data_IF_843120838117
#
_entry.id   IF_843120838117
#
_cell.length_a   1.000
_cell.length_b   1.000
_cell.length_c   1.000
_cell.angle_alpha   90.00
_cell.angle_beta   90.00
_cell.angle_gamma   90.00
#
_symmetry.space_group_name_H-M   'P 1'
#
loop_
_entity.id
_entity.type
_entity.pdbx_description
1 polymer ?
#
# COMPACT_ATOMS: atom_id res chain seq x y z
N UNK A 1 13.08 17.03 26.67
CA UNK A 1 13.12 16.17 26.00
C UNK A 1 11.44 15.39 25.77
N UNK A 2 11.10 15.16 24.43
CA UNK A 2 9.99 14.73 25.25
C UNK A 2 9.23 13.05 24.54
N UNK A 3 9.86 12.62 24.28
CA UNK A 3 9.87 11.15 23.92
C UNK A 3 10.68 9.97 24.14
N UNK A 4 11.54 10.48 25.49
CA UNK A 4 13.03 9.55 25.61
C UNK A 4 13.75 8.73 24.42
N UNK A 5 12.98 7.87 23.84
CA UNK A 5 13.61 7.22 22.79
C UNK A 5 13.00 7.15 20.92
N UNK A 6 13.34 6.20 20.28
CA UNK A 6 12.80 6.63 19.24
C UNK A 6 11.61 5.21 18.68
N UNK A 7 11.93 4.58 19.06
CA UNK A 7 10.84 3.79 19.28
C UNK A 7 9.18 3.92 20.06
N UNK A 8 9.26 4.91 21.12
CA UNK A 8 7.94 5.83 21.44
C UNK A 8 7.94 6.51 20.94
N UNK A 9 8.95 7.61 20.47
CA UNK A 9 8.51 8.39 19.10
C UNK A 9 7.51 7.91 17.90
N UNK A 10 8.04 6.83 17.63
CA UNK A 10 7.26 5.81 16.35
C UNK A 10 5.78 5.40 16.63
N UNK A 11 5.46 4.31 18.11
CA UNK A 11 4.32 4.70 18.54
C UNK A 11 3.51 5.25 18.95
N UNK A 12 3.81 6.63 19.20
CA UNK A 12 3.29 7.78 19.14
C UNK A 12 2.85 8.41 18.13
N UNK A 13 4.16 9.10 16.73
CA UNK A 13 3.43 8.86 15.98
C UNK A 13 2.43 8.42 15.11
N UNK A 14 2.37 6.98 15.43
CA UNK A 14 0.95 6.09 14.80
C UNK A 14 -0.28 6.57 15.61
N UNK A 15 -0.16 6.92 16.42
CA UNK A 15 -1.73 7.11 17.36
C UNK A 15 -2.18 8.35 16.82
N UNK A 16 -0.80 9.32 16.41
CA UNK A 16 -1.31 11.08 16.00
C UNK A 16 -1.94 10.85 14.91
N UNK A 17 -1.33 9.89 14.21
CA UNK A 17 -0.98 9.75 12.64
C UNK A 17 -2.81 8.83 12.63
N UNK A 18 -3.35 8.20 14.28
CA UNK A 18 -4.43 7.63 13.87
C UNK A 18 -5.84 8.45 13.99
N UNK A 19 -5.32 9.55 15.24
CA UNK A 19 -6.41 10.19 15.90
C UNK A 19 -7.19 11.54 14.72
N UNK A 20 -5.72 11.20 13.83
CA UNK A 20 -5.96 12.62 12.57
C UNK A 20 -6.90 12.28 11.58
N UNK A 21 -7.33 11.17 11.66
CA UNK A 21 -7.83 10.39 10.62
C UNK A 21 -9.33 11.42 10.45
N UNK A 22 -9.56 11.95 9.59
CA UNK A 22 -10.79 11.89 8.51
C UNK A 22 -10.13 11.29 7.36
N UNK A 23 -11.34 9.75 7.21
CA UNK A 23 -10.72 8.70 6.37
C UNK A 23 -10.62 9.44 4.89
N UNK A 24 -10.46 8.45 3.95
CA UNK A 24 -11.06 7.68 3.32
C UNK A 24 -11.44 6.47 3.68
N UNK A 25 -12.45 6.21 3.89
CA UNK A 25 -12.99 4.83 3.67
C UNK A 25 -12.70 4.51 2.17
N UNK A 26 -11.89 3.18 2.16
CA UNK A 26 -11.89 2.50 0.30
C UNK A 26 -13.66 2.87 0.06
N UNK A 27 -13.60 3.38 -1.28
CA UNK A 27 -15.16 3.95 -1.63
C UNK A 27 -15.85 2.44 -1.85
N UNK A 28 -17.26 2.08 -1.24
CA UNK A 28 -17.39 0.71 -0.81
C UNK A 28 -17.66 0.58 -2.70
N UNK A 29 -17.05 -0.66 -2.64
CA UNK A 29 -17.11 -0.79 -4.73
C UNK A 29 -17.72 -2.28 -4.40
N UNK A 30 -19.14 -1.75 -3.82
CA UNK A 30 -19.92 -2.56 -4.42
C UNK A 30 -20.76 -2.15 -5.83
N UNK A 31 -20.59 -3.69 -6.98
CA UNK A 31 -20.69 -3.40 -8.36
C UNK A 31 -19.00 -2.68 -8.52
N UNK A 32 -18.34 -2.87 -8.35
CA UNK A 32 -17.00 -2.46 -9.43
C UNK A 32 -15.55 -3.63 -9.58
N UNK A 33 -15.75 -4.35 -10.50
CA UNK A 33 -14.91 -5.29 -10.81
C UNK A 33 -13.45 -5.84 -10.16
N UNK A 34 -13.12 -6.68 -9.71
CA UNK A 34 -12.18 -6.84 -8.92
C UNK A 34 -10.66 -5.76 -8.88
N UNK A 35 -10.27 -5.87 -10.84
CA UNK A 35 -9.73 -5.51 -11.61
C UNK A 35 -9.74 -4.27 -11.27
N UNK A 36 -10.26 -3.62 -11.13
CA UNK A 36 -10.92 -1.96 -11.05
C UNK A 36 -10.73 -1.76 -9.33
N UNK A 37 -11.30 -2.46 -9.00
CA UNK A 37 -10.96 -2.29 -7.54
C UNK A 37 -9.72 -2.27 -7.35
N UNK A 38 -8.69 -3.19 -7.42
CA UNK A 38 -7.21 -3.30 -7.36
C UNK A 38 -6.19 -2.20 -7.94
N UNK A 39 -7.16 -1.51 -9.36
CA UNK A 39 -6.45 -0.07 -9.86
C UNK A 39 -6.50 0.88 -8.85
N UNK A 40 -7.76 1.27 -8.04
CA UNK A 40 -8.23 2.27 -7.17
C UNK A 40 -7.29 1.95 -6.12
N UNK A 41 -7.26 0.91 -5.73
CA UNK A 41 -6.27 0.54 -4.24
C UNK A 41 -5.02 0.97 -4.48
N UNK A 42 -4.27 0.37 -5.86
CA UNK A 42 -3.11 1.13 -5.92
C UNK A 42 -2.77 2.34 -6.07
N UNK A 43 -3.53 3.40 -7.01
CA UNK A 43 -3.65 4.50 -7.22
C UNK A 43 -3.97 5.16 -5.64
N UNK A 44 -4.63 4.93 -4.90
CA UNK A 44 -5.09 5.25 -3.58
C UNK A 44 -3.77 5.44 -2.69
N UNK A 45 -2.68 4.01 -2.83
CA UNK A 45 -1.57 4.17 -1.89
C UNK A 45 -0.62 5.13 -2.49
N UNK A 46 -0.38 5.39 -3.60
CA UNK A 46 0.60 5.53 -4.69
C UNK A 46 0.46 7.57 -4.66
N UNK A 47 -0.72 7.93 -4.63
CA UNK A 47 -1.23 9.38 -4.88
C UNK A 47 -1.21 9.98 -3.20
N UNK A 48 -1.66 8.88 -2.52
CA UNK A 48 -1.43 9.54 -0.86
C UNK A 48 0.20 9.36 -0.24
N UNK A 49 0.78 8.57 -0.95
CA UNK A 49 2.23 8.64 -0.69
C UNK A 49 2.99 10.13 -0.75
N UNK A 50 2.55 11.05 -2.39
CA UNK A 50 2.61 12.46 -2.52
C UNK A 50 2.26 13.33 -1.90
N UNK A 51 1.08 13.01 -1.33
CA UNK A 51 -0.13 14.37 -0.46
C UNK A 51 1.00 14.43 0.60
N UNK A 52 1.32 16.14 1.01
CA UNK A 52 1.46 16.50 2.56
C UNK A 52 0.56 16.27 3.23
N UNK A 53 0.95 16.42 4.60
CA UNK A 53 0.01 16.33 5.44
C UNK A 53 -0.21 14.64 6.14
N UNK A 54 -0.98 14.86 7.38
CA UNK A 54 -1.19 13.81 8.31
C UNK A 54 -1.56 12.77 7.52
N UNK A 55 -2.08 12.66 6.33
CA UNK A 55 -2.39 11.18 5.16
C UNK A 55 -1.61 11.10 4.69
N UNK A 56 -0.59 11.42 4.09
CA UNK A 56 0.66 11.17 3.56
C UNK A 56 1.42 10.77 4.43
N UNK A 57 1.75 11.11 5.31
CA UNK A 57 2.77 10.67 6.49
C UNK A 57 1.99 9.39 7.37
N UNK A 58 0.29 9.15 7.34
CA UNK A 58 0.15 7.50 7.72
C UNK A 58 0.02 6.60 6.40
N UNK A 59 0.43 7.42 5.35
CA UNK A 59 0.51 6.03 3.95
C UNK A 59 2.17 5.70 4.12
N UNK A 60 2.65 6.64 4.01
CA UNK A 60 4.06 5.93 4.64
C UNK A 60 3.93 5.68 5.74
N UNK A 61 3.95 5.43 7.10
CA UNK A 61 4.01 4.53 7.82
C UNK A 61 3.70 3.36 7.55
N UNK A 62 2.34 3.21 7.12
CA UNK A 62 1.42 2.24 6.70
C UNK A 62 2.37 1.14 5.35
N UNK A 63 2.95 1.47 4.62
CA UNK A 63 3.46 0.44 3.63
C UNK A 63 4.82 0.18 3.97
N UNK A 64 5.97 1.53 4.98
CA UNK A 64 7.06 0.56 5.73
C UNK A 64 6.55 -0.85 6.78
N UNK A 65 5.51 -0.63 7.69
CA UNK A 65 4.85 -1.37 8.34
C UNK A 65 4.39 -2.49 7.64
N UNK A 66 3.80 -2.72 6.38
CA UNK A 66 3.44 -3.67 5.59
C UNK A 66 4.64 -4.66 5.14
N UNK A 67 5.57 -3.86 4.46
CA UNK A 67 6.60 -4.48 3.85
C UNK A 67 8.15 -4.94 4.86
N UNK A 68 7.98 -4.36 6.27
CA UNK A 68 8.90 -4.81 6.99
C UNK A 68 8.57 -4.31 8.78
N UNK A 69 7.53 -4.97 9.29
CA UNK A 69 6.87 -5.32 10.50
C UNK A 69 7.86 -5.08 11.36
N UNK A 70 7.65 -3.40 12.23
CA UNK A 70 8.78 -3.66 13.41
C UNK A 70 8.22 -3.99 14.52
N UNK A 71 6.82 -4.79 14.92
CA UNK A 71 6.30 -5.52 15.99
C UNK A 71 5.99 -4.43 17.11
N UNK A 72 6.52 -2.88 16.69
CA UNK A 72 6.16 -1.42 18.19
C UNK A 72 5.03 -1.27 17.90
N UNK A 73 3.86 -2.02 16.87
CA UNK A 73 2.70 -1.06 16.74
C UNK A 73 1.54 -2.59 17.24
N UNK A 74 2.10 -3.40 17.36
CA UNK A 74 1.11 -4.80 17.70
C UNK A 74 -0.13 -4.43 18.28
N UNK A 75 -0.49 -3.36 19.69
CA UNK A 75 -1.46 -3.27 19.90
C UNK A 75 -2.77 -2.35 18.54
N UNK A 76 -1.99 -1.45 18.00
CA UNK A 76 -2.54 -0.48 16.98
C UNK A 76 -2.81 -1.48 15.48
N UNK A 77 -1.79 -2.72 15.21
CA UNK A 77 -1.90 -3.08 14.03
C UNK A 77 -3.45 -3.83 13.89
N UNK A 78 -3.94 -4.36 14.68
CA UNK A 78 -5.34 -5.02 14.33
C UNK A 78 -6.41 -4.12 13.83
N UNK A 79 -6.29 -2.58 14.59
CA UNK A 79 -7.12 -1.25 14.30
C UNK A 79 -6.76 -0.80 12.97
N UNK A 80 -5.10 -0.70 12.72
CA UNK A 80 -4.90 0.34 11.71
C UNK A 80 -4.45 0.11 10.32
N UNK A 81 -4.07 -1.71 10.68
CA UNK A 81 -3.02 -2.22 9.28
C UNK A 81 -4.08 -3.38 8.88
N UNK A 82 -4.36 -4.10 9.59
CA UNK A 82 -5.23 -5.33 9.52
C UNK A 82 -6.45 -4.91 8.59
N UNK A 83 -7.57 -4.39 9.10
CA UNK A 83 -8.47 -4.13 8.02
C UNK A 83 -8.30 -3.50 6.80
N UNK A 84 -7.37 -2.70 6.66
CA UNK A 84 -7.10 -2.59 5.33
C UNK A 84 -6.28 -3.53 4.29
N UNK A 85 -5.48 -4.20 5.07
CA UNK A 85 -4.68 -5.22 4.42
C UNK A 85 -5.64 -6.45 3.72
N UNK A 86 -6.45 -6.86 4.60
CA UNK A 86 -7.48 -7.72 4.53
C UNK A 86 -8.69 -7.06 3.23
N UNK A 87 -8.94 -5.74 3.04
CA UNK A 87 -9.48 -5.31 1.54
C UNK A 87 -8.20 -5.80 0.60
N UNK A 88 -7.08 -5.68 0.56
CA UNK A 88 -6.24 -5.66 -0.62
C UNK A 88 -6.82 -7.41 -0.68
N UNK A 89 -6.49 -7.91 0.46
CA UNK A 89 -6.15 -9.56 0.30
C UNK A 89 -7.68 -10.17 -0.38
N UNK A 90 -8.73 -9.55 0.12
CA UNK A 90 -9.86 -9.77 -0.87
C UNK A 90 -9.90 -9.80 -2.25
N UNK A 91 -9.27 -8.65 -2.86
CA UNK A 91 -9.38 -8.05 -3.96
C UNK A 91 -8.68 -9.19 -4.90
N UNK A 92 -7.22 -9.19 -4.32
CA UNK A 92 -6.62 -10.70 -5.08
C UNK A 92 -7.36 -11.55 -5.27
N UNK A 93 -7.87 -12.33 -4.04
CA UNK A 93 -8.65 -13.28 -4.17
C UNK A 93 -9.70 -13.67 -4.71
N UNK A 94 -10.64 -12.14 -4.85
CA UNK A 94 -11.24 -12.54 -6.02
C UNK A 94 -11.16 -12.24 -7.45
N UNK A 95 -9.45 -11.47 -7.60
CA UNK A 95 -9.49 -11.83 -9.26
C UNK A 95 -8.63 -12.79 -9.37
N UNK A 96 -8.20 -13.71 -8.57
CA UNK A 96 -7.50 -15.50 -8.89
C UNK A 96 -8.76 -16.45 -8.62
N UNK A 97 -9.73 -15.66 -7.70
CA UNK A 97 -11.14 -16.67 -8.36
C UNK A 97 -11.09 -17.64 -7.06
N UNK A 98 -11.43 -18.85 -6.51
CA UNK A 98 -11.90 -20.03 -5.81
C UNK A 98 -11.26 -20.45 -5.45
N UNK A 99 -10.23 -21.32 -6.65
CA UNK A 99 -9.14 -21.94 -6.13
C UNK A 99 -7.79 -20.97 -5.48
N UNK A 100 -7.92 -19.65 -5.70
CA UNK A 100 -6.58 -19.14 -5.03
C UNK A 100 -6.23 -19.70 -3.69
N UNK A 101 -4.88 -20.51 -3.49
CA UNK A 101 -4.26 -20.68 -1.91
C UNK A 101 -3.46 -19.36 -1.19
N UNK A 102 -4.04 -19.20 0.07
CA UNK A 102 -3.42 -18.58 0.91
C UNK A 102 -1.82 -17.89 0.75
N UNK A 103 -0.87 -18.96 0.27
CA UNK A 103 0.24 -18.33 -0.08
C UNK A 103 0.56 -17.67 -1.42
N UNK A 104 -0.36 -18.41 -2.60
CA UNK A 104 -0.30 -17.43 -3.62
C UNK A 104 -0.90 -15.75 -3.49
N UNK A 105 -1.81 -15.61 -2.80
CA UNK A 105 -2.47 -14.22 -2.78
C UNK A 105 -1.59 -13.77 -1.62
N UNK A 106 -1.12 -14.66 -0.20
CA UNK A 106 0.22 -13.59 0.19
C UNK A 106 1.36 -13.26 -0.70
N UNK A 107 1.73 -13.80 -1.24
CA UNK A 107 3.13 -13.47 -2.25
C UNK A 107 2.75 -12.28 -3.33
N UNK A 108 1.38 -12.23 -3.52
CA UNK A 108 0.77 -10.90 -4.97
C UNK A 108 1.02 -9.92 -3.67
N UNK A 109 0.67 -9.96 -2.49
CA UNK A 109 0.22 -8.85 -1.79
C UNK A 109 1.50 -8.60 -1.57
N UNK A 110 2.73 -9.08 -1.32
CA UNK A 110 4.14 -9.07 -0.73
C UNK A 110 4.41 -8.01 -2.16
N UNK A 111 4.08 -8.79 -3.17
CA UNK A 111 4.83 -7.91 -4.51
C UNK A 111 4.15 -6.56 -4.63
N UNK A 112 2.66 -6.74 -4.72
CA UNK A 112 2.12 -4.99 -4.88
C UNK A 112 2.99 -4.36 -3.93
N UNK A 113 2.71 -4.31 -2.66
CA UNK A 113 3.06 -3.84 -0.89
C UNK A 113 4.82 -3.27 -1.67
N UNK A 114 5.37 -3.90 -2.00
CA UNK A 114 6.88 -4.04 -2.07
C UNK A 114 7.07 -2.70 -3.83
N UNK A 115 6.56 -2.94 -4.46
CA UNK A 115 5.93 -1.73 -5.62
C UNK A 115 6.15 -0.69 -5.34
N UNK A 116 4.75 -1.01 -4.60
CA UNK A 116 4.43 0.67 -3.75
C UNK A 116 5.21 1.45 -2.96
N UNK A 117 5.95 0.21 -2.10
CA UNK A 117 7.23 0.94 -1.54
C UNK A 117 8.15 1.70 -2.06
N UNK A 118 8.16 1.28 -3.01
CA UNK A 118 9.84 1.28 -4.16
C UNK A 118 10.07 3.25 -4.04
N UNK A 119 9.02 3.57 -3.91
CA UNK A 119 8.74 5.11 -3.75
C UNK A 119 9.33 5.65 -2.72
N UNK A 120 9.27 5.03 -1.48
CA UNK A 120 9.32 5.05 0.06
C UNK A 120 10.70 5.43 0.49
N UNK A 121 11.74 4.52 -0.73
CA UNK A 121 13.48 3.60 -0.18
C UNK A 121 13.92 4.43 -1.23
N UNK A 122 13.55 4.84 -2.64
CA UNK A 122 14.40 5.68 -3.08
C UNK A 122 14.41 7.06 -2.95
N UNK A 123 15.58 8.12 -2.51
CA UNK A 123 15.23 9.56 -2.22
C UNK A 123 14.90 10.44 -3.46
N UNK A 124 14.11 11.14 -3.55
CA UNK A 124 13.20 12.13 -4.60
C UNK A 124 14.24 12.19 -5.47
N UNK A 125 15.20 12.95 -5.39
CA UNK A 125 16.08 13.31 -6.62
C UNK A 125 16.82 12.32 -7.05
N UNK A 126 17.11 11.12 -6.59
CA UNK A 126 17.35 10.22 -6.98
C UNK A 126 16.66 9.57 -7.87
N UNK A 127 15.49 9.13 -7.77
CA UNK A 127 14.23 8.56 -8.61
C UNK A 127 13.94 9.92 -9.72
N UNK A 128 13.91 10.73 -9.70
CA UNK A 128 13.84 12.19 -10.84
C UNK A 128 14.90 12.06 -11.97
N UNK A 129 16.31 11.55 -10.91
CA UNK A 129 17.33 11.34 -11.78
C UNK A 129 17.19 10.25 -12.68
N UNK A 130 16.74 8.74 -11.98
CA UNK A 130 16.61 7.56 -12.62
C UNK A 130 15.62 7.39 -14.15
N UNK A 131 14.41 8.21 -13.70
CA UNK A 131 13.38 8.71 -14.26
C UNK A 131 13.39 9.46 -15.70
N UNK A 132 14.83 10.43 -15.26
CA UNK A 132 14.85 11.75 -16.46
C UNK A 132 13.94 12.82 -16.41
N UNK A 133 13.23 12.52 -15.20
CA UNK A 133 12.16 12.81 -15.31
C UNK A 133 11.45 13.68 -13.75
N UNK A 134 10.86 15.25 -13.71
CA UNK A 134 10.83 15.14 -12.45
C UNK A 134 9.42 14.26 -11.76
N UNK A 135 8.83 13.99 -10.30
CA UNK A 135 7.89 13.74 -10.14
C UNK A 135 6.54 14.61 -9.67
N UNK A 136 5.98 14.77 -10.99
CA UNK A 136 4.67 15.14 -11.30
C UNK A 136 4.12 14.32 -11.29
N UNK A 137 2.26 14.99 -10.90
CA UNK A 137 1.47 14.72 -10.39
C UNK A 137 0.84 13.59 -11.31
N UNK A 138 1.00 13.82 -13.17
CA UNK A 138 1.04 12.78 -14.16
C UNK A 138 1.98 11.80 -13.94
N UNK A 139 3.27 12.10 -13.82
CA UNK A 139 4.14 11.05 -13.31
C UNK A 139 3.89 10.07 -12.57
N UNK A 140 3.32 10.06 -11.52
CA UNK A 140 3.06 9.68 -10.17
C UNK A 140 1.64 8.45 -10.68
N UNK A 141 0.67 9.31 -11.44
CA UNK A 141 -0.60 8.48 -11.73
C UNK A 141 0.14 7.43 -12.94
N UNK A 142 0.82 7.59 -13.70
CA UNK A 142 1.56 6.33 -15.09
C UNK A 142 1.81 5.61 -14.26
N UNK A 143 2.88 5.83 -13.16
CA UNK A 143 3.47 4.87 -12.58
C UNK A 143 2.32 4.18 -11.62
N UNK A 144 1.47 4.99 -11.19
CA UNK A 144 0.06 3.72 -10.59
C UNK A 144 -0.14 3.14 -12.13
N UNK A 145 -0.82 3.24 -12.81
CA UNK A 145 -1.48 2.49 -14.02
C UNK A 145 -0.62 1.50 -14.24
N UNK A 146 0.88 1.87 -14.49
CA UNK A 146 1.92 0.82 -14.71
C UNK A 146 2.18 -0.47 -13.74
N UNK A 147 1.55 0.25 -12.34
CA UNK A 147 2.22 -0.67 -11.11
C UNK A 147 0.86 -1.80 -11.07
N UNK A 148 -0.69 -1.14 -11.28
CA UNK A 148 -1.64 -2.15 -11.54
C UNK A 148 -1.90 -2.63 -12.86
N UNK A 149 -0.93 -2.23 -13.91
CA UNK A 149 -1.65 -3.71 -14.82
C UNK A 149 -0.63 -4.18 -14.61
N UNK A 150 0.84 -4.13 -13.97
CA UNK A 150 1.85 -4.92 -14.10
C UNK A 150 1.15 -6.11 -12.74
N UNK A 151 0.90 -5.60 -11.78
CA UNK A 151 0.35 -6.15 -10.50
C UNK A 151 -0.91 -7.17 -10.99
N UNK A 152 -1.97 -6.77 -11.51
CA UNK A 152 -2.81 -7.32 -12.32
C UNK A 152 -2.49 -8.49 -13.63
N UNK A 153 -1.89 -8.29 -14.15
CA UNK A 153 -1.03 -9.50 -15.04
C UNK A 153 -0.04 -10.32 -14.26
N UNK A 154 0.33 -10.41 -13.30
CA UNK A 154 1.34 -10.97 -12.22
C UNK A 154 0.08 -11.50 -11.17
N UNK A 155 -0.97 -10.98 -10.75
CA UNK A 155 -1.98 -12.10 -10.14
C UNK A 155 -2.74 -13.46 -11.20
N UNK A 156 -3.22 -12.67 -12.30
CA UNK A 156 -3.29 -14.08 -13.46
C UNK A 156 -2.77 -14.78 -13.86
N UNK A 157 -1.37 -14.92 -13.70
CA UNK A 157 -0.30 -15.36 -14.29
C UNK A 157 0.08 -16.23 -13.20
N UNK A 158 0.15 -16.07 -12.07
CA UNK A 158 0.60 -16.84 -10.55
C UNK A 158 -0.84 -17.64 -10.43
N UNK A 159 -2.26 -17.00 -10.48
CA UNK A 159 -3.55 -17.74 -10.21
C UNK A 159 -3.50 -19.00 -11.13
N UNK A 160 -3.08 -19.28 -13.14
CA UNK A 160 -2.88 -20.01 -14.24
C UNK A 160 -1.72 -20.91 -13.18
N UNK A 161 -0.90 -20.75 -12.43
CA UNK A 161 0.38 -22.18 -11.81
C UNK A 161 -0.27 -22.97 -11.37
N UNK A 162 -0.01 -24.59 -12.09
CA UNK A 162 -0.24 -25.45 -11.25
C UNK A 162 0.33 -25.83 -9.56
N UNK A 163 -0.33 -26.11 -8.20
CA UNK A 163 0.57 -26.22 -7.17
C UNK A 163 1.95 -27.20 -7.40
#
# INVERSE_FOLDING_TARGET
YYFGDKATLYVEAWQEAYEKRVGPEFPETDNVEPEEQLRFFIHSLIQHFTAHGSRGEFTRLYLMELANPTGLISNLWHKLIEPRRQVLLGIIRDIMGATASDEKVLFCEISIVNQCRALLTIRRSDLEYLLDQPLSPDLIERLGDHIAGFSLAGIKAVAEQKP
#
